data_IF_087193392824
#
_entry.id   IF_087193392824
#
_cell.length_a   1.000
_cell.length_b   1.000
_cell.length_c   1.000
_cell.angle_alpha   90.00
_cell.angle_beta   90.00
_cell.angle_gamma   90.00
#
_symmetry.space_group_name_H-M   'P 1'
#
loop_
_entity.id
_entity.type
_entity.pdbx_description
1 polymer ?
#
# COMPACT_ATOMS: atom_id res chain seq x y z
N UNK A 1 -19.92 1.88 -7.28
CA UNK A 1 -18.38 2.00 -7.46
C UNK A 1 -17.99 0.83 -8.44
N UNK A 2 -16.85 1.39 -9.28
CA UNK A 2 -15.92 0.20 -10.16
C UNK A 2 -14.74 -0.37 -9.95
N UNK A 3 -14.55 -1.30 -9.60
CA UNK A 3 -13.72 -2.11 -8.54
C UNK A 3 -12.30 -2.52 -9.82
N UNK A 4 -11.42 -1.90 -9.35
CA UNK A 4 -9.94 -1.81 -10.59
C UNK A 4 -8.88 -2.83 -10.00
N UNK A 5 -8.59 -3.75 -10.10
CA UNK A 5 -7.53 -4.70 -9.85
C UNK A 5 -6.52 -4.64 -10.72
N UNK A 6 -5.55 -4.23 -10.23
CA UNK A 6 -4.40 -3.69 -11.08
C UNK A 6 -3.05 -4.95 -10.54
N UNK A 7 -3.39 -5.90 -11.55
CA UNK A 7 -2.00 -6.62 -11.57
C UNK A 7 -1.35 -7.21 -12.56
N UNK A 8 -0.09 -7.97 -12.46
CA UNK A 8 0.66 -8.23 -13.51
C UNK A 8 0.19 -9.54 -14.58
N UNK A 9 0.83 -8.83 -15.49
CA UNK A 9 0.44 -9.95 -16.33
C UNK A 9 0.17 -11.76 -16.16
N UNK A 10 0.70 -12.15 -15.25
CA UNK A 10 0.93 -13.20 -14.70
C UNK A 10 -0.24 -13.46 -13.67
N UNK A 11 -0.53 -12.89 -13.28
CA UNK A 11 -1.71 -12.58 -12.33
C UNK A 11 -3.37 -12.37 -12.73
N UNK A 12 -3.32 -11.51 -13.86
CA UNK A 12 -4.28 -11.24 -14.49
C UNK A 12 -5.02 -12.02 -15.29
N UNK A 13 -4.69 -13.21 -15.61
CA UNK A 13 -5.72 -14.68 -15.78
C UNK A 13 -6.15 -14.85 -14.53
N UNK A 14 -5.37 -15.37 -13.45
CA UNK A 14 -5.76 -16.05 -11.83
C UNK A 14 -6.85 -15.16 -11.87
N UNK A 15 -6.65 -13.61 -11.34
CA UNK A 15 -8.12 -12.92 -11.36
C UNK A 15 -8.69 -12.75 -12.35
N UNK A 16 -8.79 -12.57 -13.44
CA UNK A 16 -9.92 -12.66 -14.50
C UNK A 16 -10.94 -13.95 -14.40
N UNK A 17 -10.34 -15.39 -14.05
CA UNK A 17 -11.14 -16.49 -14.20
C UNK A 17 -11.64 -16.47 -12.43
N UNK A 18 -11.29 -15.64 -11.24
CA UNK A 18 -12.10 -15.62 -10.28
C UNK A 18 -13.43 -14.77 -10.36
N UNK A 19 -12.92 -13.86 -11.10
CA UNK A 19 -14.16 -12.95 -11.04
C UNK A 19 -15.29 -13.07 -12.39
N UNK A 20 -14.82 -13.89 -13.31
CA UNK A 20 -16.18 -15.47 -13.96
C UNK A 20 -17.11 -15.96 -12.89
N UNK A 21 -16.38 -16.13 -11.67
CA UNK A 21 -16.98 -17.07 -10.71
C UNK A 21 -17.44 -16.52 -9.58
N UNK A 22 -17.44 -15.22 -9.93
CA UNK A 22 -18.10 -13.92 -8.78
C UNK A 22 -19.38 -13.38 -9.30
N UNK A 23 -20.37 -13.03 -8.47
CA UNK A 23 -21.65 -12.20 -9.16
C UNK A 23 -20.67 -10.60 -8.70
N UNK A 24 -19.40 -9.97 -9.77
CA UNK A 24 -19.07 -8.65 -9.23
C UNK A 24 -18.76 -8.12 -10.59
N UNK A 25 -20.41 -7.55 -11.36
CA UNK A 25 -20.34 -7.26 -12.56
C UNK A 25 -19.51 -5.71 -12.74
N UNK A 26 -19.06 -5.11 -12.16
CA UNK A 26 -18.27 -4.05 -12.20
C UNK A 26 -16.61 -4.01 -11.78
N UNK A 27 -16.31 -4.62 -12.10
CA UNK A 27 -14.98 -5.10 -11.64
C UNK A 27 -14.39 -4.95 -13.00
N UNK A 28 -13.01 -4.46 -13.28
CA UNK A 28 -11.72 -4.26 -14.38
C UNK A 28 -10.37 -4.44 -13.84
N UNK A 29 -9.91 -5.57 -14.71
CA UNK A 29 -8.17 -6.22 -14.55
C UNK A 29 -7.55 -5.40 -15.12
N UNK A 30 -6.86 -4.34 -14.78
CA UNK A 30 -6.00 -3.75 -15.27
C UNK A 30 -4.08 -3.97 -15.46
N UNK A 31 -3.16 -3.97 -15.89
CA UNK A 31 -1.79 -4.84 -16.46
C UNK A 31 -0.62 -3.62 -17.24
N UNK A 32 -1.31 -2.24 -17.48
CA UNK A 32 -0.54 -1.39 -17.92
C UNK A 32 0.03 -0.58 -16.99
N UNK A 33 1.41 -0.59 -16.22
CA UNK A 33 1.88 0.41 -15.49
C UNK A 33 1.86 1.68 -16.01
N UNK A 34 1.88 2.25 -17.28
CA UNK A 34 1.78 3.69 -17.14
C UNK A 34 0.27 4.41 -16.91
N UNK A 35 -0.91 3.81 -16.75
CA UNK A 35 -2.34 3.92 -16.73
C UNK A 35 -2.33 4.01 -14.84
N UNK A 36 -1.62 3.45 -13.79
CA UNK A 36 -1.27 3.03 -12.62
C UNK A 36 -1.82 4.22 -11.76
N UNK A 37 -0.82 5.53 -12.44
CA UNK A 37 -0.55 6.56 -11.74
C UNK A 37 -2.16 7.30 -12.02
N UNK A 38 -2.21 7.40 -13.02
CA UNK A 38 -4.10 8.04 -13.12
C UNK A 38 -4.95 7.21 -12.40
N UNK A 39 -5.20 5.96 -12.29
CA UNK A 39 -6.07 4.85 -11.73
C UNK A 39 -5.93 5.47 -10.44
N UNK A 40 -4.77 5.36 -9.82
CA UNK A 40 -4.53 5.95 -8.27
C UNK A 40 -5.26 7.49 -8.07
N UNK A 41 -4.95 8.32 -9.31
CA UNK A 41 -5.43 9.42 -8.46
C UNK A 41 -6.81 10.04 -8.77
N UNK A 42 -8.11 8.69 -9.55
CA UNK A 42 -9.07 8.44 -9.23
C UNK A 42 -9.73 7.48 -8.60
N UNK A 43 -9.30 7.20 -7.72
CA UNK A 43 -9.63 6.45 -7.03
C UNK A 43 -10.27 6.73 -5.53
N UNK A 44 -10.83 6.13 -4.54
CA UNK A 44 -11.43 7.08 -3.56
C UNK A 44 -10.76 6.16 -2.59
N UNK A 45 -10.38 4.95 -2.72
CA UNK A 45 -9.96 3.82 -1.66
C UNK A 45 -8.77 2.79 -2.15
N UNK A 46 -7.92 2.72 -1.55
CA UNK A 46 -7.04 1.29 -1.92
C UNK A 46 -6.93 0.41 -1.18
N UNK A 47 -6.86 -0.90 -1.63
CA UNK A 47 -6.60 -2.48 -0.85
C UNK A 47 -5.08 -2.72 -1.57
N UNK A 48 -3.94 -2.53 -0.70
CA UNK A 48 -2.69 -3.08 -1.31
C UNK A 48 -1.77 -3.57 -0.31
N UNK A 49 -0.88 -4.33 -0.98
CA UNK A 49 -0.19 -5.42 -0.81
C UNK A 49 1.01 -4.53 -0.21
N UNK A 50 1.91 -4.75 1.34
CA UNK A 50 2.59 -3.67 2.26
C UNK A 50 4.20 -3.57 0.19
N UNK A 51 4.42 -2.60 0.40
CA UNK A 51 6.04 -2.69 -0.30
C UNK A 51 5.41 -1.23 -1.27
N UNK A 52 6.23 -0.41 -2.16
CA UNK A 52 6.75 0.56 -2.80
C UNK A 52 5.39 1.33 -3.01
N UNK A 53 3.97 -0.05 -3.55
CA UNK A 53 2.89 0.91 -3.93
C UNK A 53 1.97 1.27 -2.92
N UNK A 54 2.54 1.49 -1.32
CA UNK A 54 1.80 1.73 -0.40
C UNK A 54 2.13 3.89 -0.74
N UNK A 55 3.97 3.86 -0.97
CA UNK A 55 4.23 4.94 -1.39
C UNK A 55 3.56 5.76 -2.61
N UNK A 56 2.99 5.02 -3.61
CA UNK A 56 2.82 5.63 -4.61
C UNK A 56 1.07 5.97 -4.52
N UNK A 57 0.07 4.70 -3.65
CA UNK A 57 -0.77 5.65 -3.22
C UNK A 57 -0.73 6.82 -1.98
N UNK A 58 0.04 7.13 -1.34
CA UNK A 58 -0.25 7.79 -0.42
C UNK A 58 0.20 8.99 -1.04
N UNK A 59 1.05 8.91 -2.28
CA UNK A 59 1.11 10.21 -3.28
C UNK A 59 0.39 10.67 -4.06
N UNK A 60 -0.46 9.86 -4.37
CA UNK A 60 -1.79 10.11 -5.41
C UNK A 60 -2.95 10.77 -4.44
N UNK A 61 -2.83 10.76 -3.01
CA UNK A 61 -3.46 11.43 -1.65
C UNK A 61 -5.15 9.91 -1.54
N UNK A 62 -4.99 9.24 -1.50
CA UNK A 62 -5.64 8.12 -1.60
C UNK A 62 -5.63 7.39 0.01
N UNK A 63 -6.80 7.43 0.14
CA UNK A 63 -7.06 6.46 1.34
C UNK A 63 -6.66 4.86 1.62
N UNK A 64 -6.00 4.13 1.81
CA UNK A 64 -5.96 2.71 1.99
C UNK A 64 -6.09 2.03 3.34
N UNK A 65 -5.59 0.69 3.06
CA UNK A 65 -5.42 -0.27 4.27
C UNK A 65 -4.60 -1.22 3.36
N UNK A 66 -3.23 -1.60 4.08
CA UNK A 66 -2.67 -2.78 3.56
C UNK A 66 -2.77 -4.14 4.17
N UNK A 67 -2.78 -5.04 3.30
CA UNK A 67 -2.64 -6.07 3.56
C UNK A 67 -1.25 -7.33 2.87
N UNK A 68 -0.69 -8.12 4.22
CA UNK A 68 0.42 -8.43 3.85
C UNK A 68 -0.06 -9.77 4.80
N UNK A 69 0.25 -10.97 3.96
CA UNK A 69 0.31 -12.39 4.24
C UNK A 69 1.47 -13.43 3.32
N UNK A 70 2.49 -14.13 4.24
CA UNK A 70 3.53 -14.99 3.72
C UNK A 70 3.38 -16.62 4.37
N UNK A 71 4.41 -17.14 3.91
CA UNK A 71 4.29 -18.61 4.74
C UNK A 71 4.60 -18.33 5.92
N UNK A 72 3.80 -19.20 6.61
CA UNK A 72 3.75 -18.73 8.73
C UNK A 72 5.62 -18.75 8.71
N UNK A 73 6.52 -20.04 8.06
CA UNK A 73 8.08 -20.04 8.69
C UNK A 73 8.67 -19.18 8.63
N UNK A 74 8.64 -18.45 7.13
CA UNK A 74 9.41 -16.82 7.06
C UNK A 74 8.65 -15.43 7.85
N UNK A 75 7.43 -15.83 8.45
CA UNK A 75 6.90 -14.31 8.87
C UNK A 75 7.17 -14.83 10.10
N UNK A 76 7.36 -16.00 11.29
CA UNK A 76 8.45 -16.22 12.07
C UNK A 76 9.79 -16.24 12.10
N UNK A 77 10.28 -16.40 11.24
CA UNK A 77 11.80 -15.92 11.14
C UNK A 77 11.97 -13.89 10.87
N UNK A 78 11.34 -13.61 9.85
CA UNK A 78 10.98 -12.37 9.83
C UNK A 78 10.73 -11.34 11.15
N UNK A 79 9.63 -12.20 12.09
CA UNK A 79 9.59 -11.67 13.87
C UNK A 79 10.52 -11.82 14.12
N UNK A 80 11.67 -12.44 14.28
CA UNK A 80 12.74 -12.74 15.09
C UNK A 80 14.14 -12.22 14.76
N UNK A 81 14.06 -11.56 13.53
CA UNK A 81 14.42 -10.69 12.63
C UNK A 81 14.81 -9.35 13.06
N UNK A 82 13.31 -9.24 12.55
CA UNK A 82 12.98 -7.68 12.32
C UNK A 82 12.44 -6.87 13.74
N UNK A 83 12.56 -6.17 14.08
CA UNK A 83 12.34 -5.45 15.46
C UNK A 83 11.25 -4.15 15.41
N UNK A 84 10.46 -4.58 14.42
CA UNK A 84 9.48 -3.26 14.03
C UNK A 84 7.64 -3.66 14.36
N UNK A 85 7.35 -3.03 14.77
CA UNK A 85 5.62 -3.56 14.97
C UNK A 85 5.17 -2.94 13.65
N UNK A 86 5.31 -2.26 12.53
CA UNK A 86 4.54 -2.47 11.40
C UNK A 86 5.52 -3.34 10.03
N UNK A 87 4.78 -2.97 9.07
CA UNK A 87 5.08 -3.72 8.11
C UNK A 87 5.22 -2.32 6.58
N UNK A 88 4.20 -1.49 7.22
CA UNK A 88 4.25 -0.53 6.20
C UNK A 88 5.30 0.90 6.34
N UNK A 89 6.32 1.47 5.46
CA UNK A 89 7.25 2.19 5.59
C UNK A 89 6.17 3.59 6.68
N UNK A 90 5.33 3.86 6.45
CA UNK A 90 4.44 5.10 6.51
C UNK A 90 4.34 4.83 8.45
N UNK A 91 3.88 4.03 8.55
CA UNK A 91 3.93 3.10 9.62
C UNK A 91 4.60 3.09 11.01
N UNK A 92 6.09 2.41 10.01
CA UNK A 92 7.33 2.68 10.95
C UNK A 92 7.98 3.95 11.25
N UNK A 93 8.07 4.81 10.42
CA UNK A 93 8.73 6.37 10.44
C UNK A 93 7.25 6.85 11.24
N UNK A 94 6.32 6.89 11.13
CA UNK A 94 5.75 7.30 12.63
C UNK A 94 5.58 6.97 13.38
N UNK A 95 6.46 5.69 14.09
CA UNK A 95 5.78 4.65 14.70
C UNK A 95 4.54 4.80 15.41
N UNK A 96 3.56 4.76 15.37
CA UNK A 96 1.67 4.62 15.05
C UNK A 96 1.72 4.13 13.74
N UNK A 97 0.64 3.65 13.66
CA UNK A 97 -0.87 3.15 13.00
C UNK A 97 -1.24 4.29 12.33
N UNK A 98 -1.10 4.62 11.30
CA UNK A 98 -1.24 5.54 10.69
C UNK A 98 -2.62 4.85 9.39
N UNK A 99 -1.75 3.69 8.71
CA UNK A 99 -2.61 3.00 7.16
C UNK A 99 -2.78 1.48 7.87
N UNK A 100 -4.16 1.47 8.17
CA UNK A 100 -4.20 0.24 9.09
C UNK A 100 -3.82 -1.48 8.34
N UNK A 101 -2.78 -2.05 8.81
CA UNK A 101 -2.38 -3.29 8.65
C UNK A 101 -3.07 -4.40 8.64
N UNK A 102 -3.39 -5.63 7.99
CA UNK A 102 -4.30 -6.53 8.12
C UNK A 102 -3.11 -7.60 7.72
N UNK A 103 -2.15 -8.05 8.81
CA UNK A 103 -1.19 -9.01 8.86
C UNK A 103 -1.59 -10.25 9.02
N UNK A 104 -1.18 -11.60 8.24
CA UNK A 104 -1.50 -13.07 8.04
C UNK A 104 -2.37 -13.60 9.00
N UNK A 105 -3.12 -13.69 9.99
CA UNK A 105 -4.23 -13.94 10.28
C UNK A 105 -5.67 -12.82 9.91
N UNK A 106 -5.11 -11.61 10.14
CA UNK A 106 -6.07 -10.46 9.85
C UNK A 106 -6.14 -10.45 8.16
N UNK A 107 -5.20 -10.83 7.19
CA UNK A 107 -5.71 -10.42 6.43
C UNK A 107 -6.25 -11.97 5.43
N UNK A 108 -7.70 -11.76 5.93
CA UNK A 108 -8.64 -12.97 4.87
C UNK A 108 -9.90 -11.37 4.96
N UNK A 109 -11.41 -12.11 3.87
CA UNK A 109 -11.67 -11.70 3.47
C UNK A 109 -12.66 -10.98 4.03
N UNK A 110 -13.10 -11.15 5.53
CA UNK A 110 -14.19 -10.70 6.41
C UNK A 110 -13.35 -9.72 7.24
N UNK A 111 -12.52 -9.23 7.58
CA UNK A 111 -11.27 -8.35 8.04
C UNK A 111 -11.08 -7.10 7.28
N UNK A 112 -10.78 -7.73 5.99
CA UNK A 112 -10.38 -6.62 4.90
C UNK A 112 -11.75 -5.86 4.53
N UNK A 113 -12.88 -6.45 4.41
CA UNK A 113 -14.07 -5.90 4.25
C UNK A 113 -14.89 -5.09 5.17
N UNK A 114 -14.50 -5.25 6.13
CA UNK A 114 -14.84 -4.82 7.62
C UNK A 114 -14.01 -3.28 7.96
N UNK A 115 -12.73 -3.73 7.24
CA UNK A 115 -11.72 -2.55 7.51
C UNK A 115 -12.06 -1.10 6.36
N UNK A 116 -12.58 -1.82 5.47
CA UNK A 116 -12.97 -0.99 3.84
C UNK A 116 -13.97 -0.62 4.10
N UNK A 117 -15.32 -1.06 4.65
CA UNK A 117 -16.34 -0.50 5.03
C UNK A 117 -16.13 0.21 5.91
N UNK A 118 -15.72 0.25 7.06
CA UNK A 118 -15.37 1.31 8.14
C UNK A 118 -14.65 2.70 7.99
N UNK A 119 -13.84 2.22 7.11
CA UNK A 119 -12.88 3.39 6.56
C UNK A 119 -13.83 4.66 5.48
N UNK A 120 -14.58 3.84 4.56
CA UNK A 120 -15.64 4.32 3.25
C UNK A 120 -16.86 4.81 4.23
N UNK A 121 -17.39 4.54 5.42
CA UNK A 121 -18.30 5.01 6.20
C UNK A 121 -17.88 6.08 7.31
N UNK A 122 -16.36 6.47 7.41
CA UNK A 122 -16.18 7.59 8.27
C UNK A 122 -15.11 8.30 7.25
N UNK A 123 -15.91 9.05 6.38
CA UNK A 123 -14.68 10.04 5.70
C UNK A 123 -13.26 10.96 6.47
N UNK A 124 -14.06 11.27 7.62
CA UNK A 124 -12.98 11.93 7.82
C UNK A 124 -11.82 11.50 8.96
N UNK A 125 -12.03 10.27 9.05
CA UNK A 125 -10.86 9.33 9.24
C UNK A 125 -9.86 8.91 7.87
N UNK A 126 -10.69 8.78 6.82
CA UNK A 126 -9.92 9.11 5.59
C UNK A 126 -9.23 10.10 5.12
N UNK A 127 -9.55 11.12 5.59
CA UNK A 127 -8.88 13.09 5.39
C UNK A 127 -8.04 12.86 6.41
N UNK A 128 -7.92 12.55 7.51
CA UNK A 128 -7.08 12.32 8.72
C UNK A 128 -5.96 11.39 8.28
N UNK A 129 -6.52 10.29 7.74
CA UNK A 129 -5.25 9.15 6.86
C UNK A 129 -4.49 10.01 6.12
N UNK A 130 -4.80 10.76 5.42
CA UNK A 130 -4.50 11.39 4.20
C UNK A 130 -3.27 12.50 4.98
N UNK A 131 -4.14 13.57 5.79
CA UNK A 131 -3.09 14.45 5.98
C UNK A 131 -1.85 13.60 7.34
N UNK A 132 -2.15 12.73 8.02
CA UNK A 132 -1.33 12.02 8.44
C UNK A 132 -0.07 11.64 7.77
N UNK A 133 -0.69 11.14 6.90
CA UNK A 133 1.16 10.54 5.84
C UNK A 133 1.56 11.41 4.73
N UNK A 134 0.54 12.35 4.16
CA UNK A 134 1.07 13.22 3.60
C UNK A 134 2.17 14.31 4.34
N UNK A 135 2.09 14.78 5.59
CA UNK A 135 3.00 15.57 6.68
C UNK A 135 3.94 14.40 6.35
N UNK A 136 4.21 12.76 7.03
CA UNK A 136 5.17 11.98 6.63
C UNK A 136 6.08 12.31 5.36
N UNK A 137 5.25 11.96 4.18
CA UNK A 137 5.99 12.20 2.96
C UNK A 137 6.67 13.27 2.58
N UNK A 138 6.07 14.74 3.16
CA UNK A 138 6.85 16.12 3.36
C UNK A 138 8.11 16.04 3.87
N UNK A 139 7.85 15.06 4.87
CA UNK A 139 9.47 15.74 6.31
C UNK A 139 10.40 14.26 5.34
N UNK A 140 10.21 13.43 5.10
CA UNK A 140 11.46 12.47 3.99
C UNK A 140 11.65 12.96 2.66
N UNK A 141 10.95 13.92 1.86
CA UNK A 141 11.04 14.11 0.69
C UNK A 141 12.47 15.14 0.90
N UNK A 142 13.50 14.30 0.32
CA UNK A 142 14.75 15.63 0.68
C UNK A 142 14.48 16.51 -0.47
N UNK A 143 15.02 17.92 0.08
CA UNK A 143 15.30 19.31 -0.91
C UNK A 143 16.26 18.95 -2.07
N UNK A 144 17.29 17.99 -2.28
CA UNK A 144 17.92 17.17 -3.38
C UNK A 144 17.95 16.07 -3.95
N UNK A 145 17.88 15.38 -4.98
CA UNK A 145 18.04 14.28 -5.70
C UNK A 145 18.60 13.52 -4.49
N UNK A 146 17.81 12.42 -4.61
CA UNK A 146 18.14 10.73 -3.52
C UNK A 146 19.22 10.09 -4.37
N UNK A 147 19.22 10.40 -5.67
CA UNK A 147 20.70 10.83 -6.72
C UNK A 147 22.25 11.06 -6.05
N UNK A 148 22.11 12.45 -6.22
CA UNK A 148 22.79 13.27 -5.61
C UNK A 148 22.93 12.90 -4.41
N UNK A 149 22.45 13.07 -3.54
CA UNK A 149 22.37 12.92 -1.93
C UNK A 149 23.18 11.67 -1.70
N UNK A 150 23.18 10.36 -1.91
CA UNK A 150 24.06 9.27 -2.42
C UNK A 150 25.24 9.13 -2.88
N UNK A 151 25.41 9.84 -4.51
CA UNK A 151 26.64 10.14 -4.91
C UNK A 151 27.56 10.98 -3.84
N UNK A 152 27.05 11.92 -2.88
CA UNK A 152 27.77 12.84 -1.94
C UNK A 152 28.19 11.90 -0.97
N UNK A 153 27.39 11.27 -0.52
CA UNK A 153 28.02 9.98 0.62
C UNK A 153 28.72 9.47 0.32
N UNK A 154 28.92 8.83 -1.27
CA UNK A 154 29.88 7.73 -1.71
C UNK A 154 31.24 8.28 -1.90
N UNK A 155 31.04 9.53 -2.11
CA UNK A 155 32.37 10.38 -2.82
C UNK A 155 33.22 10.88 -1.48
N UNK A 156 32.41 11.14 -0.38
CA UNK A 156 33.25 11.07 0.87
C UNK A 156 34.21 9.68 1.73
N UNK A 157 33.55 8.72 1.25
CA UNK A 157 34.40 7.84 1.56
C UNK A 157 35.15 7.22 0.34
N UNK A 158 35.95 8.22 -0.34
CA UNK A 158 36.86 7.42 -1.63
C UNK A 158 37.95 8.67 -1.64
N UNK A 159 37.56 9.74 -0.86
CA UNK A 159 38.38 10.88 -0.42
C UNK A 159 39.03 10.51 1.24
#
# INVERSE_FOLDING_TARGET
YVYIFHATLENKKIILEKLKNSNLDNAEVVSDENIKSELLSKSIFAVAKSGTISLEICNAEVASIIIYKMNSINFFITKLLINTKFANIINIINNKEVIPELIQNECNSKEIFKSVIYLLKNPALMDKQINDFSNTLNEIRSKTSSADEASSIVLKYLT
#
